data_IF_597739728988
#
_entry.id   IF_597739728988
#
_cell.length_a   1.000
_cell.length_b   1.000
_cell.length_c   1.000
_cell.angle_alpha   90.00
_cell.angle_beta   90.00
_cell.angle_gamma   90.00
#
_symmetry.space_group_name_H-M   'P 1'
#
loop_
_entity.id
_entity.type
_entity.pdbx_description
1 polymer ?
#
# COMPACT_ATOMS: atom_id res chain seq x y z
N UNK A 1 -25.26 2.63 29.70
CA UNK A 1 -25.91 1.80 28.42
C UNK A 1 -25.10 2.28 27.40
N UNK A 2 -25.61 1.07 26.63
CA UNK A 2 -24.77 1.52 25.01
C UNK A 2 -25.58 2.38 23.82
N UNK A 3 -25.07 2.91 23.39
CA UNK A 3 -26.13 3.74 22.19
C UNK A 3 -26.87 3.35 21.13
N UNK A 4 -27.76 3.30 21.19
CA UNK A 4 -28.36 2.63 19.58
C UNK A 4 -27.33 2.97 18.10
N UNK A 5 -26.65 4.11 17.94
CA UNK A 5 -25.25 4.36 17.36
C UNK A 5 -24.50 3.09 16.93
N UNK A 6 -23.91 3.03 18.48
CA UNK A 6 -22.87 2.23 18.42
C UNK A 6 -23.13 0.42 18.41
N UNK A 7 -24.03 0.29 18.72
CA UNK A 7 -24.71 -1.31 18.49
C UNK A 7 -25.06 -1.03 16.60
N UNK A 8 -25.44 -0.38 15.93
CA UNK A 8 -25.11 -0.41 14.67
C UNK A 8 -23.80 -0.52 14.08
N UNK A 9 -23.16 0.08 14.66
CA UNK A 9 -21.90 -0.06 14.24
C UNK A 9 -20.60 -1.61 14.33
N UNK A 10 -21.41 -2.00 15.85
CA UNK A 10 -21.21 -3.31 15.93
C UNK A 10 -21.97 -4.08 15.20
N UNK A 11 -22.66 -4.06 14.53
CA UNK A 11 -23.63 -5.07 13.87
C UNK A 11 -23.13 -4.97 12.45
N UNK A 12 -22.59 -3.52 11.99
CA UNK A 12 -22.15 -3.21 10.37
C UNK A 12 -21.03 -4.00 10.13
N UNK A 13 -20.03 -4.42 11.30
CA UNK A 13 -18.69 -5.42 10.89
C UNK A 13 -19.03 -6.81 10.36
N UNK A 14 -20.11 -7.51 10.61
CA UNK A 14 -20.88 -8.85 10.10
C UNK A 14 -21.09 -8.78 8.37
N UNK A 15 -21.93 -7.51 8.35
CA UNK A 15 -22.76 -7.20 6.95
C UNK A 15 -21.37 -7.12 6.15
N UNK A 16 -19.95 -7.38 6.56
CA UNK A 16 -19.15 -8.11 5.13
C UNK A 16 -19.28 -9.27 4.36
N UNK A 17 -19.79 -10.49 5.40
CA UNK A 17 -19.87 -11.56 4.99
C UNK A 17 -21.42 -11.94 4.32
N UNK A 18 -21.56 -13.04 3.78
CA UNK A 18 -22.96 -13.18 3.42
C UNK A 18 -23.81 -13.83 4.40
N UNK A 19 -23.01 -14.84 5.35
CA UNK A 19 -23.64 -15.20 6.72
C UNK A 19 -23.04 -14.58 7.49
N UNK A 20 -23.61 -13.66 7.73
CA UNK A 20 -22.99 -12.54 8.98
C UNK A 20 -24.12 -12.40 9.53
N UNK A 21 -23.97 -12.99 10.99
CA UNK A 21 -24.62 -12.84 11.93
C UNK A 21 -24.23 -12.12 13.32
N UNK A 22 -25.38 -11.39 13.98
CA UNK A 22 -24.83 -10.79 15.30
C UNK A 22 -26.02 -11.31 16.26
N UNK A 23 -25.54 -11.86 17.08
CA UNK A 23 -25.94 -12.39 18.88
C UNK A 23 -25.72 -11.70 20.20
N UNK A 24 -27.00 -10.76 20.52
CA UNK A 24 -27.13 -9.99 21.33
C UNK A 24 -27.23 -10.88 22.79
N UNK A 25 -26.63 -10.65 23.87
CA UNK A 25 -26.92 -11.37 24.98
C UNK A 25 -27.09 -9.97 25.69
N UNK A 26 -28.60 -10.01 26.20
CA UNK A 26 -29.41 -9.46 27.25
C UNK A 26 -30.31 -9.79 28.05
N UNK A 27 -30.77 -9.82 29.33
CA UNK A 27 -31.76 -9.60 30.11
C UNK A 27 -33.72 -9.63 29.40
N UNK A 28 -33.19 -8.24 29.00
CA UNK A 28 -34.07 -7.57 28.29
C UNK A 28 -33.80 -6.57 26.65
N UNK A 29 -34.63 -6.15 26.07
CA UNK A 29 -35.03 -5.51 24.72
C UNK A 29 -34.87 -4.44 25.53
N UNK A 30 -33.39 -3.12 25.62
CA UNK A 30 -33.47 -1.76 25.78
C UNK A 30 -33.90 -0.90 24.70
N UNK A 31 -34.52 0.21 24.29
CA UNK A 31 -34.71 0.98 23.28
C UNK A 31 -33.60 1.46 22.12
N UNK A 32 -32.80 1.17 22.73
CA UNK A 32 -31.71 1.17 21.91
C UNK A 32 -30.95 0.05 21.51
N UNK A 33 -31.31 -0.98 21.79
CA UNK A 33 -31.35 -2.36 21.16
C UNK A 33 -32.74 -2.33 19.74
N UNK A 34 -33.59 -2.31 20.59
CA UNK A 34 -35.07 -1.97 19.31
C UNK A 34 -34.81 -1.23 18.45
N UNK A 35 -34.27 -0.22 18.27
CA UNK A 35 -34.00 1.17 17.15
C UNK A 35 -32.97 0.34 16.47
N UNK A 36 -31.63 -0.03 16.67
CA UNK A 36 -30.84 -0.53 16.12
C UNK A 36 -31.12 -2.34 15.11
N UNK A 37 -31.93 -3.21 15.91
CA UNK A 37 -32.46 -4.22 14.90
C UNK A 37 -33.38 -3.64 14.50
N UNK A 38 -34.17 -2.64 14.36
CA UNK A 38 -35.21 -1.99 13.63
C UNK A 38 -34.62 -1.71 12.22
N UNK A 39 -33.99 -0.59 12.23
CA UNK A 39 -32.46 -0.02 11.13
C UNK A 39 -32.43 -1.24 10.79
N UNK A 40 -31.51 -1.97 10.73
CA UNK A 40 -31.24 -3.40 10.39
C UNK A 40 -31.83 -3.93 9.64
N UNK A 41 -33.09 -4.42 10.04
CA UNK A 41 -34.14 -5.37 9.45
C UNK A 41 -34.99 -4.63 8.48
N UNK A 42 -35.01 -3.11 8.45
CA UNK A 42 -35.76 -2.33 7.21
C UNK A 42 -34.28 -1.87 6.35
N UNK A 43 -32.63 -2.25 6.29
CA UNK A 43 -31.93 -1.99 4.99
C UNK A 43 -31.75 -3.35 4.52
N UNK A 44 -31.91 -4.70 5.59
CA UNK A 44 -32.15 -5.56 4.99
C UNK A 44 -33.02 -6.29 3.66
N UNK A 45 -34.41 -5.25 4.24
CA UNK A 45 -35.46 -5.76 3.39
C UNK A 45 -35.36 -4.98 2.59
N UNK A 46 -34.81 -4.22 2.29
CA UNK A 46 -34.43 -2.93 1.10
C UNK A 46 -33.41 -3.67 0.30
N UNK A 47 -32.20 -4.28 0.74
CA UNK A 47 -31.40 -4.73 -0.37
C UNK A 47 -31.94 -6.25 -0.65
N UNK A 48 -32.67 -6.82 -0.13
CA UNK A 48 -33.21 -8.38 -0.30
C UNK A 48 -34.07 -7.80 -1.98
N UNK A 49 -34.98 -7.12 -1.23
CA UNK A 49 -36.05 -6.68 -2.58
C UNK A 49 -35.03 -5.96 -4.03
N UNK A 50 -34.38 -5.20 -3.56
CA UNK A 50 -33.55 -5.05 -4.91
C UNK A 50 -32.36 -5.81 -5.34
N UNK A 51 -32.23 -6.96 -4.89
CA UNK A 51 -31.17 -8.16 -4.74
C UNK A 51 -32.09 -8.67 -5.77
N UNK A 52 -33.45 -9.10 -5.71
CA UNK A 52 -34.26 -9.68 -6.30
C UNK A 52 -34.99 -9.26 -7.51
N UNK A 53 -35.06 -8.06 -7.49
CA UNK A 53 -35.45 -7.27 -8.64
C UNK A 53 -34.56 -7.26 -9.60
N UNK A 54 -33.40 -7.33 -9.53
CA UNK A 54 -32.01 -7.36 -10.28
C UNK A 54 -31.24 -8.73 -10.52
N UNK A 55 -31.88 -9.75 -9.92
CA UNK A 55 -31.14 -10.74 -9.65
C UNK A 55 -29.80 -10.77 -9.30
N UNK A 56 -29.62 -10.22 -8.50
CA UNK A 56 -28.19 -10.07 -7.84
C UNK A 56 -28.00 -11.32 -6.59
N UNK A 57 -26.94 -11.76 -6.97
CA UNK A 57 -26.88 -12.98 -5.88
C UNK A 57 -25.64 -11.79 -4.53
N UNK A 58 -25.60 -12.46 -3.43
CA UNK A 58 -24.77 -11.76 -2.52
C UNK A 58 -23.26 -12.83 -2.53
N UNK A 59 -22.54 -11.95 -3.07
CA UNK A 59 -21.06 -12.58 -2.99
C UNK A 59 -20.10 -12.02 -1.76
N UNK A 60 -19.40 -12.83 -1.40
CA UNK A 60 -17.95 -12.32 -0.43
C UNK A 60 -17.37 -11.82 -1.07
N UNK A 61 -16.72 -10.35 -0.27
CA UNK A 61 -15.77 -9.45 -1.10
C UNK A 61 -14.27 -10.30 -0.82
N UNK A 62 -13.80 -10.81 -2.32
CA UNK A 62 -12.69 -11.20 -2.35
C UNK A 62 -11.65 -9.92 -2.44
N UNK A 63 -11.27 -9.41 -0.84
CA UNK A 63 -10.26 -8.43 -1.24
C UNK A 63 -8.70 -9.47 -1.29
N UNK A 64 -8.21 -8.94 -2.57
CA UNK A 64 -6.83 -9.50 -2.52
C UNK A 64 -5.69 -8.64 -1.35
N UNK A 65 -5.25 -9.89 -0.43
CA UNK A 65 -4.28 -9.25 0.35
C UNK A 65 -3.07 -8.81 -0.19
N UNK A 66 -2.92 -7.80 0.39
CA UNK A 66 -1.94 -6.43 -0.67
C UNK A 66 -0.14 -7.52 -0.28
N UNK A 67 0.13 -7.82 -1.79
CA UNK A 67 0.82 -8.59 -2.12
C UNK A 67 1.87 -8.16 -2.36
N UNK A 68 3.34 -8.91 -1.20
CA UNK A 68 4.35 -8.37 -0.98
C UNK A 68 5.51 -7.44 -1.90
N UNK A 69 4.29 -8.54 -3.34
CA UNK A 69 5.16 -8.49 -4.77
C UNK A 69 4.76 -6.99 -5.49
N UNK A 70 3.66 -6.53 -4.76
CA UNK A 70 3.19 -5.26 -5.41
C UNK A 70 3.65 -3.80 -4.26
N UNK A 71 4.70 -4.32 -3.02
CA UNK A 71 5.49 -3.68 -3.00
C UNK A 71 6.95 -3.57 -3.31
N UNK A 72 7.48 -4.45 -3.76
CA UNK A 72 8.56 -4.71 -4.23
C UNK A 72 8.52 -4.17 -5.71
N UNK A 73 7.49 -4.15 -6.47
CA UNK A 73 7.26 -3.58 -7.54
C UNK A 73 7.19 -2.11 -7.39
N UNK A 74 6.82 -1.33 -6.57
CA UNK A 74 6.61 0.01 -6.81
C UNK A 74 7.88 0.43 -6.39
N UNK A 75 9.09 -0.39 -5.39
CA UNK A 75 10.25 0.41 -5.17
C UNK A 75 10.96 -0.09 -6.10
N UNK A 76 11.09 -0.91 -7.46
CA UNK A 76 11.96 -0.95 -8.31
C UNK A 76 10.93 0.18 -9.11
N UNK A 77 10.09 0.25 -9.46
CA UNK A 77 9.57 1.17 -10.24
C UNK A 77 10.36 2.73 -10.65
N UNK A 78 10.67 3.12 -8.96
CA UNK A 78 11.21 4.34 -8.28
C UNK A 78 12.39 4.18 -8.62
N UNK A 79 13.27 3.26 -7.97
CA UNK A 79 14.78 2.89 -8.51
C UNK A 79 14.52 3.18 -10.27
N UNK A 80 14.18 2.45 -11.18
CA UNK A 80 14.23 2.80 -12.32
C UNK A 80 14.07 4.07 -12.97
N UNK A 81 13.01 4.53 -12.22
CA UNK A 81 13.00 6.42 -12.72
C UNK A 81 14.56 6.97 -12.00
N UNK A 82 14.93 6.97 -10.55
CA UNK A 82 16.07 7.57 -10.13
C UNK A 82 17.07 7.19 -11.31
N UNK A 83 17.51 5.60 -11.55
CA UNK A 83 18.11 5.75 -12.94
C UNK A 83 18.22 6.11 -14.10
N UNK A 84 17.59 6.33 -14.25
CA UNK A 84 16.68 7.37 -15.74
C UNK A 84 16.87 8.59 -15.47
N UNK A 85 16.97 9.07 -14.60
CA UNK A 85 17.45 10.55 -14.24
C UNK A 85 18.34 10.77 -14.27
N UNK A 86 19.03 10.19 -13.76
CA UNK A 86 20.85 10.47 -13.81
C UNK A 86 21.36 10.00 -15.05
N UNK A 87 20.94 8.70 -15.63
CA UNK A 87 21.30 8.61 -17.15
C UNK A 87 21.36 10.08 -18.04
N UNK A 88 20.11 10.53 -18.01
CA UNK A 88 19.20 12.08 -18.86
C UNK A 88 20.53 13.34 -18.21
N UNK A 89 20.89 13.06 -16.73
CA UNK A 89 22.12 14.08 -16.68
C UNK A 89 23.06 14.30 -16.92
N UNK A 90 23.78 12.84 -16.91
CA UNK A 90 24.96 12.43 -17.63
C UNK A 90 25.12 13.40 -19.28
N UNK A 91 23.99 12.96 -19.62
CA UNK A 91 24.02 12.98 -21.48
C UNK A 91 24.28 14.66 -21.56
N UNK A 92 23.58 15.48 -20.73
CA UNK A 92 23.43 17.11 -20.61
C UNK A 92 24.64 17.62 -20.51
N UNK A 93 25.81 16.79 -19.35
CA UNK A 93 27.13 17.20 -19.10
C UNK A 93 28.31 16.60 -20.17
N UNK A 94 27.75 16.05 -20.91
CA UNK A 94 28.61 15.63 -21.55
C UNK A 94 28.14 16.20 -23.53
N UNK A 95 27.44 17.40 -23.27
CA UNK A 95 27.34 18.16 -24.33
C UNK A 95 27.78 19.72 -24.37
N UNK A 96 28.40 19.26 -23.14
CA UNK A 96 28.65 20.90 -22.67
C UNK A 96 29.96 21.37 -21.95
N UNK A 97 30.84 20.50 -22.15
CA UNK A 97 31.97 20.98 -21.37
C UNK A 97 33.20 19.63 -21.79
N UNK A 98 34.07 20.68 -22.75
CA UNK A 98 35.75 20.82 -22.93
C UNK A 98 36.10 21.58 -21.51
N UNK A 99 35.71 21.74 -20.62
CA UNK A 99 36.29 22.07 -19.35
C UNK A 99 36.07 21.61 -18.27
N UNK A 100 37.25 20.57 -17.84
CA UNK A 100 37.50 19.86 -16.55
C UNK A 100 37.36 20.48 -15.43
N UNK A 101 36.30 20.49 -14.62
CA UNK A 101 36.08 20.67 -12.91
C UNK A 101 35.95 19.26 -12.01
N UNK A 102 36.61 18.30 -12.27
CA UNK A 102 36.01 17.51 -11.36
C UNK A 102 35.71 17.53 -10.16
N UNK A 103 34.38 17.54 -9.45
CA UNK A 103 34.10 18.15 -8.37
C UNK A 103 33.96 16.99 -7.50
N UNK A 104 34.69 16.34 -6.47
CA UNK A 104 35.08 15.38 -5.50
C UNK A 104 33.47 14.77 -5.30
N UNK A 105 32.30 15.39 -5.21
CA UNK A 105 31.07 15.37 -4.39
C UNK A 105 30.18 15.00 -5.55
N UNK A 106 30.49 14.83 -6.81
CA UNK A 106 29.69 13.86 -8.02
C UNK A 106 30.03 12.58 -8.03
N UNK A 107 31.44 12.16 -7.51
CA UNK A 107 31.50 10.78 -7.35
C UNK A 107 30.55 10.15 -6.24
N UNK A 108 30.28 10.66 -5.01
CA UNK A 108 29.73 10.17 -3.82
C UNK A 108 28.44 9.57 -4.39
N UNK A 109 27.57 10.53 -5.05
CA UNK A 109 26.23 9.94 -5.70
C UNK A 109 26.06 9.41 -6.89
N UNK A 110 27.16 8.96 -7.49
CA UNK A 110 27.03 8.01 -8.57
C UNK A 110 27.30 6.74 -7.80
N UNK A 111 28.19 6.57 -6.76
CA UNK A 111 28.16 5.57 -6.07
C UNK A 111 27.25 4.90 -5.33
N UNK A 112 26.19 5.85 -5.14
CA UNK A 112 24.98 6.10 -4.22
C UNK A 112 23.90 5.37 -4.97
N UNK A 113 23.98 5.90 -6.10
CA UNK A 113 23.14 5.35 -7.40
C UNK A 113 23.29 4.36 -8.12
N UNK A 114 24.27 3.84 -7.83
CA UNK A 114 24.91 2.47 -8.12
C UNK A 114 24.75 1.40 -7.59
N UNK A 115 24.93 1.73 -6.20
CA UNK A 115 24.37 0.71 -5.03
C UNK A 115 23.11 0.61 -4.54
N UNK A 116 22.42 1.42 -4.84
CA UNK A 116 20.87 1.16 -5.47
C UNK A 116 20.28 0.41 -6.40
N UNK A 117 21.03 0.41 -7.16
CA UNK A 117 21.13 -0.13 -8.32
C UNK A 117 21.00 -1.67 -8.45
N UNK A 118 22.16 -1.70 -7.79
CA UNK A 118 22.69 -3.24 -7.17
C UNK A 118 22.03 -4.28 -6.41
N UNK A 119 21.81 -2.89 -5.76
CA UNK A 119 20.97 -3.92 -4.51
C UNK A 119 19.06 -4.25 -4.84
N UNK A 120 18.58 -2.91 -5.49
CA UNK A 120 17.47 -3.46 -5.91
C UNK A 120 17.33 -4.73 -6.70
N UNK A 121 18.40 -4.89 -7.55
CA UNK A 121 18.37 -6.11 -8.95
C UNK A 121 18.42 -7.69 -7.54
N UNK A 122 19.32 -7.77 -6.82
CA UNK A 122 19.47 -8.46 -5.54
C UNK A 122 17.76 -8.84 -4.67
N UNK A 123 17.23 -8.05 -4.48
CA UNK A 123 15.97 -7.82 -4.28
C UNK A 123 14.88 -8.30 -4.82
N UNK A 124 15.02 -8.09 -6.15
CA UNK A 124 14.17 -8.75 -7.32
C UNK A 124 14.63 -10.24 -7.37
N UNK A 125 15.96 -10.58 -7.02
CA UNK A 125 16.16 -11.74 -7.39
C UNK A 125 15.55 -12.61 -6.01
N UNK A 126 15.61 -12.22 -4.92
CA UNK A 126 15.10 -13.05 -3.54
C UNK A 126 13.93 -13.21 -3.82
N UNK A 127 13.15 -11.68 -4.54
CA UNK A 127 11.99 -11.87 -5.07
C UNK A 127 11.53 -13.04 -6.04
N UNK A 128 12.06 -13.34 -6.85
CA UNK A 128 11.94 -14.37 -8.16
C UNK A 128 12.37 -15.36 -7.16
N UNK A 129 12.92 -15.39 -6.13
CA UNK A 129 13.26 -16.97 -5.57
C UNK A 129 12.40 -17.06 -4.32
N UNK A 130 10.85 -16.49 -4.09
CA UNK A 130 10.39 -16.81 -3.32
C UNK A 130 10.55 -16.43 -1.92
N UNK A 131 11.97 -16.06 -1.60
CA UNK A 131 12.83 -15.37 -0.61
C UNK A 131 12.34 -13.91 0.04
N UNK A 132 11.07 -13.65 0.62
CA UNK A 132 10.18 -12.42 0.64
C UNK A 132 10.69 -11.80 2.13
N UNK A 133 11.63 -13.02 3.25
CA UNK A 133 11.81 -11.86 3.96
C UNK A 133 13.17 -11.25 3.73
N UNK A 134 14.20 -11.66 3.12
CA UNK A 134 15.34 -11.00 2.59
C UNK A 134 14.93 -10.00 1.57
N UNK A 135 14.02 -10.41 0.64
CA UNK A 135 13.62 -9.04 -0.07
C UNK A 135 12.77 -7.82 0.64
N UNK A 136 12.06 -7.95 1.94
CA UNK A 136 11.80 -6.94 2.34
C UNK A 136 13.07 -6.29 3.31
N UNK A 137 13.98 -7.21 3.77
CA UNK A 137 15.14 -6.17 4.38
C UNK A 137 16.00 -5.54 3.33
N UNK A 138 16.13 -5.78 2.28
CA UNK A 138 17.02 -5.58 1.17
C UNK A 138 15.75 -3.84 0.57
N UNK A 139 14.87 -4.37 0.47
CA UNK A 139 13.40 -2.78 0.29
C UNK A 139 13.91 -2.04 1.42
N UNK A 140 14.08 -2.01 2.37
CA UNK A 140 14.24 -1.36 3.72
C UNK A 140 15.23 -0.75 3.53
N UNK A 141 17.09 -1.20 3.52
CA UNK A 141 17.55 -0.80 2.77
C UNK A 141 17.94 0.16 1.99
N UNK A 142 17.52 -0.53 0.90
CA UNK A 142 17.10 1.04 -0.48
C UNK A 142 16.27 2.17 0.27
N UNK A 143 15.59 1.76 0.57
CA UNK A 143 14.65 3.37 1.28
C UNK A 143 15.61 3.90 2.21
N UNK A 144 16.38 3.48 2.53
CA UNK A 144 17.44 4.32 3.80
C UNK A 144 18.25 4.96 2.56
N UNK A 145 18.70 4.09 1.42
CA UNK A 145 19.78 5.05 0.75
C UNK A 145 19.27 6.02 -0.03
N UNK A 146 17.84 6.00 -0.93
CA UNK A 146 16.57 7.17 -1.28
C UNK A 146 16.30 7.90 -0.76
N UNK A 147 16.73 7.68 0.83
CA UNK A 147 16.41 8.85 1.60
C UNK A 147 17.46 9.91 1.80
N UNK A 148 18.91 9.13 1.93
CA UNK A 148 20.27 9.94 1.92
C UNK A 148 20.28 10.78 0.54
N UNK A 149 20.27 9.58 -0.53
CA UNK A 149 20.11 10.97 -1.82
C UNK A 149 19.11 11.71 -1.92
N UNK A 150 18.34 12.21 -1.90
CA UNK A 150 17.44 12.74 -1.95
C UNK A 150 17.65 14.38 -0.48
N UNK A 151 18.24 13.69 0.43
CA UNK A 151 18.65 14.55 1.53
C UNK A 151 20.12 15.31 1.00
N UNK A 152 21.22 14.70 0.01
CA UNK A 152 22.06 15.29 -0.96
C UNK A 152 21.52 16.12 -2.01
N UNK A 153 20.75 15.72 -3.06
CA UNK A 153 20.01 16.59 -3.81
C UNK A 153 19.24 18.29 -3.32
N UNK A 154 18.77 17.75 -1.85
CA UNK A 154 18.34 18.74 -1.04
C UNK A 154 18.82 19.78 -0.81
N UNK A 155 20.34 19.29 -0.56
CA UNK A 155 21.46 20.09 0.32
C UNK A 155 22.07 21.03 -0.88
N UNK A 156 21.93 20.35 -2.59
CA UNK A 156 22.36 21.42 -3.16
C UNK A 156 23.89 21.23 -3.81
N UNK A 157 24.31 20.01 -3.75
CA UNK A 157 25.68 19.82 -4.46
C UNK A 157 25.57 18.27 -5.46
#
# INVERSE_FOLDING_TARGET
MRSATSLIQTIGRAARNVSGEVHMYADNITDSMAKAIDETNRRRAKQVAYNLERGVDPQPLRKKIADITDLINRESEDTEAILAMSKKANQKTLATAGIFTKNSVTLPRQELIALIGSLTDQMKNAAAELQFEVAARLRDEIKILKRELRSMEEAGV
#
